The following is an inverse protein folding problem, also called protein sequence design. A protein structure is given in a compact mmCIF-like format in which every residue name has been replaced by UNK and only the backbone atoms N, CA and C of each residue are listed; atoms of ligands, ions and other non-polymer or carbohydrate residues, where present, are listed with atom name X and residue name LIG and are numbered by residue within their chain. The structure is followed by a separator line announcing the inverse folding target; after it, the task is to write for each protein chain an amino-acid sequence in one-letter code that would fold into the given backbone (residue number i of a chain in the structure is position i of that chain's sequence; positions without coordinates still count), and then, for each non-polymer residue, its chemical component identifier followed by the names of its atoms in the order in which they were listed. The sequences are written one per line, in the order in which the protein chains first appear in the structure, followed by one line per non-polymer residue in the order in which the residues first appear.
data_IF_061659436807
#
_entry.id   IF_061659436807
#
_cell.length_a   1.000
_cell.length_b   1.000
_cell.length_c   1.000
_cell.angle_alpha   90.00
_cell.angle_beta   90.00
_cell.angle_gamma   90.00
#
_symmetry.space_group_name_H-M   'P 1'
#
loop_
_entity.id
_entity.type
_entity.pdbx_description
1 polymer ?
#
# COMPACT_ATOMS: atom_id res chain seq x y z
N UNK A 1 -38.75 18.16 28.94
CA UNK A 1 -38.95 19.49 29.49
C UNK A 1 -38.24 20.13 27.68
N UNK A 2 -39.01 19.97 26.51
CA UNK A 2 -38.78 20.60 25.54
C UNK A 2 -38.04 21.89 25.59
N UNK A 3 -37.30 22.46 24.99
CA UNK A 3 -36.48 23.66 24.90
C UNK A 3 -36.55 24.05 23.41
N UNK A 4 -37.58 24.73 22.85
CA UNK A 4 -37.80 25.39 21.97
C UNK A 4 -36.79 26.25 21.29
N UNK A 5 -35.62 25.84 20.38
CA UNK A 5 -34.81 26.29 19.51
C UNK A 5 -36.15 27.41 18.19
N UNK A 6 -35.91 28.26 18.16
CA UNK A 6 -36.62 28.73 17.17
C UNK A 6 -36.36 28.15 15.58
N UNK A 7 -36.79 28.03 14.70
CA UNK A 7 -36.79 27.41 13.34
C UNK A 7 -35.70 27.75 12.57
N UNK A 8 -34.57 26.78 12.13
CA UNK A 8 -34.45 26.26 11.04
C UNK A 8 -32.61 26.31 11.00
N UNK A 9 -31.58 26.45 11.86
CA UNK A 9 -30.47 25.41 12.06
C UNK A 9 -30.12 24.02 12.88
N UNK A 10 -30.31 23.15 12.07
CA UNK A 10 -29.81 22.23 12.74
C UNK A 10 -28.75 21.85 13.39
N UNK A 11 -28.34 20.86 13.87
CA UNK A 11 -26.77 20.52 13.79
C UNK A 11 -26.44 19.37 12.94
N UNK A 12 -26.63 19.17 11.97
CA UNK A 12 -26.41 18.08 10.64
C UNK A 12 -26.20 19.38 9.81
N UNK A 13 -26.84 20.78 9.98
CA UNK A 13 -26.79 21.82 8.96
C UNK A 13 -25.26 22.29 9.44
N UNK A 14 -25.07 22.52 10.87
CA UNK A 14 -23.86 22.97 11.21
C UNK A 14 -22.48 22.12 10.71
N UNK A 15 -22.44 20.56 10.96
CA UNK A 15 -21.51 19.56 10.45
C UNK A 15 -21.75 19.91 9.15
N UNK A 16 -22.37 20.36 7.68
CA UNK A 16 -22.24 20.32 6.53
C UNK A 16 -21.83 21.29 6.00
N UNK A 17 -21.92 22.43 7.25
CA UNK A 17 -21.27 23.78 6.98
C UNK A 17 -20.04 23.64 7.09
N UNK A 18 -19.35 23.20 8.29
CA UNK A 18 -18.11 22.64 8.66
C UNK A 18 -17.16 21.57 7.78
N UNK A 19 -17.92 20.87 6.81
CA UNK A 19 -17.39 20.08 5.34
C UNK A 19 -17.62 20.96 4.18
N UNK A 20 -18.00 22.20 4.53
CA UNK A 20 -18.44 23.22 3.35
C UNK A 20 -19.49 22.33 2.18
N UNK A 21 -20.21 21.08 2.21
CA UNK A 21 -21.44 20.96 1.43
C UNK A 21 -22.85 21.48 1.65
N UNK A 22 -22.94 22.42 1.82
CA UNK A 22 -24.13 23.82 2.53
C UNK A 22 -23.85 24.10 0.77
N UNK A 23 -25.31 24.10 0.60
CA UNK A 23 -25.50 25.72 -0.64
C UNK A 23 -24.89 27.05 -0.29
N UNK A 24 -24.94 27.78 -1.30
CA UNK A 24 -24.45 29.44 -0.81
C UNK A 24 -25.44 30.10 -0.09
N UNK A 25 -26.87 29.47 -0.65
CA UNK A 25 -27.85 30.37 0.64
C UNK A 25 -27.82 29.77 1.82
N UNK A 26 -28.01 28.85 1.83
CA UNK A 26 -28.07 27.99 3.66
C UNK A 26 -26.69 28.44 4.17
N UNK A 27 -25.49 28.63 3.69
CA UNK A 27 -24.36 29.34 4.15
C UNK A 27 -24.23 30.70 4.79
N UNK A 28 -24.89 31.82 3.91
CA UNK A 28 -25.33 32.96 3.97
C UNK A 28 -26.18 32.93 5.49
N UNK A 29 -27.17 31.82 5.83
CA UNK A 29 -28.38 31.91 6.76
C UNK A 29 -27.38 31.65 8.07
N UNK A 30 -26.76 30.16 7.68
CA UNK A 30 -26.15 30.12 9.11
C UNK A 30 -25.05 30.71 9.41
N UNK A 31 -24.12 32.08 8.83
CA UNK A 31 -23.70 33.14 9.23
C UNK A 31 -24.13 33.73 9.78
N UNK A 32 -25.64 34.07 9.65
CA UNK A 32 -26.51 35.20 10.64
C UNK A 32 -27.08 34.75 11.59
N UNK A 33 -27.12 33.48 11.78
CA UNK A 33 -27.68 32.74 12.80
C UNK A 33 -25.91 32.67 13.47
N UNK A 34 -24.82 32.49 13.38
CA UNK A 34 -23.05 32.70 14.00
C UNK A 34 -23.36 33.76 14.58
N UNK A 35 -24.02 35.28 13.89
CA UNK A 35 -23.29 36.48 14.69
C UNK A 35 -24.92 36.43 15.67
N UNK A 36 -25.54 35.62 15.35
CA UNK A 36 -26.61 36.40 17.01
C UNK A 36 -26.96 35.55 18.08
N UNK A 37 -26.28 33.73 18.07
CA UNK A 37 -25.80 32.96 18.96
C UNK A 37 -24.43 32.71 18.92
N UNK A 38 -24.53 33.38 20.43
CA UNK A 38 -23.17 32.64 21.34
C UNK A 38 -23.11 31.08 21.56
N UNK A 39 -23.98 30.43 21.69
CA UNK A 39 -24.11 29.09 21.98
C UNK A 39 -23.77 28.73 20.41
N UNK A 40 -24.18 28.67 19.09
CA UNK A 40 -24.14 28.09 18.18
C UNK A 40 -22.14 28.47 17.99
N UNK A 41 -22.01 29.68 17.92
CA UNK A 41 -20.58 29.57 17.65
C UNK A 41 -19.69 29.04 19.05
N UNK A 42 -19.74 28.70 19.89
CA UNK A 42 -19.34 27.86 20.72
C UNK A 42 -19.04 26.27 20.22
N UNK A 43 -20.76 25.42 19.60
CA UNK A 43 -20.78 24.41 18.95
C UNK A 43 -19.87 23.96 17.75
N UNK A 44 -19.88 25.06 17.11
CA UNK A 44 -18.87 24.90 15.75
C UNK A 44 -17.59 24.99 16.14
N UNK A 45 -16.89 26.19 17.44
CA UNK A 45 -15.57 25.64 17.85
C UNK A 45 -15.20 24.58 18.68
N UNK A 46 -16.17 23.42 18.88
CA UNK A 46 -16.13 22.03 19.49
C UNK A 46 -15.74 21.88 18.49
N UNK A 47 -16.83 21.43 17.19
CA UNK A 47 -16.55 20.85 16.27
C UNK A 47 -15.28 20.97 15.11
N UNK A 48 -14.58 21.88 15.18
CA UNK A 48 -13.25 22.33 14.39
C UNK A 48 -11.87 21.65 15.11
N UNK A 49 -12.70 21.80 16.83
CA UNK A 49 -11.38 21.41 17.65
C UNK A 49 -10.98 19.92 17.26
N UNK A 50 -12.16 19.36 17.56
CA UNK A 50 -11.97 17.99 17.35
C UNK A 50 -11.42 16.74 15.58
N UNK A 51 -12.28 18.11 14.25
CA UNK A 51 -11.91 17.68 13.16
C UNK A 51 -10.39 17.71 13.17
N UNK A 52 -9.52 19.01 13.65
CA UNK A 52 -7.96 19.33 13.90
C UNK A 52 -7.11 18.45 14.73
N UNK A 53 -8.07 17.46 15.21
CA UNK A 53 -7.02 16.66 16.53
C UNK A 53 -7.16 15.30 15.87
N UNK A 54 -8.29 15.11 15.34
CA UNK A 54 -8.34 14.33 14.50
C UNK A 54 -7.73 14.01 12.82
N UNK A 55 -7.54 14.82 12.14
CA UNK A 55 -6.42 14.88 11.08
C UNK A 55 -5.37 15.28 11.44
N UNK A 56 -4.66 15.24 12.96
CA UNK A 56 -3.39 15.53 13.09
C UNK A 56 -2.97 13.87 13.53
N UNK A 57 -3.80 13.32 14.17
CA UNK A 57 -3.56 11.80 14.11
C UNK A 57 -3.51 10.69 13.22
N UNK A 58 -4.54 11.10 11.94
CA UNK A 58 -4.10 10.66 10.43
C UNK A 58 -3.11 11.08 10.12
N UNK A 59 -2.01 12.26 9.93
CA UNK A 59 -1.07 12.38 9.40
C UNK A 59 -0.16 11.99 10.29
N UNK A 60 0.01 11.77 11.55
CA UNK A 60 0.70 10.93 12.46
C UNK A 60 1.08 9.53 12.04
N UNK A 61 -0.32 9.07 11.52
CA UNK A 61 0.08 7.16 11.59
C UNK A 61 0.55 6.86 10.25
N UNK A 62 0.07 7.60 9.06
CA UNK A 62 0.76 8.10 7.97
C UNK A 62 2.25 7.20 7.42
N UNK A 63 2.69 8.69 8.23
CA UNK A 63 4.86 8.97 8.48
C UNK A 63 4.85 7.94 8.87
N UNK A 64 4.30 6.58 9.67
CA UNK A 64 4.75 5.61 10.29
C UNK A 64 5.38 4.72 9.96
N UNK A 65 4.62 4.23 8.85
CA UNK A 65 4.74 3.37 7.58
C UNK A 65 6.17 3.48 7.04
N UNK A 66 6.17 4.52 6.56
CA UNK A 66 7.10 4.91 5.10
C UNK A 66 9.26 4.69 5.31
N UNK A 67 9.06 4.71 6.94
CA UNK A 67 10.34 4.25 7.51
C UNK A 67 10.54 2.81 6.90
N UNK A 68 9.94 1.31 7.36
CA UNK A 68 10.17 0.50 7.30
C UNK A 68 9.98 -0.15 5.89
N UNK A 69 8.96 0.61 5.47
CA UNK A 69 9.17 0.25 3.69
C UNK A 69 10.18 0.51 2.99
N UNK A 70 10.95 1.62 3.24
CA UNK A 70 12.22 1.92 2.57
C UNK A 70 13.55 1.37 3.00
N UNK A 71 13.56 0.77 4.36
CA UNK A 71 14.68 -0.11 4.80
C UNK A 71 14.08 -1.82 3.93
N UNK A 72 13.05 -2.24 4.12
CA UNK A 72 12.67 -3.32 3.70
C UNK A 72 12.27 -3.44 1.96
N UNK A 73 12.38 -2.59 1.04
CA UNK A 73 12.63 -2.59 -0.17
C UNK A 73 13.97 -2.21 -0.95
N UNK A 74 15.29 -2.23 -0.04
CA UNK A 74 16.36 -1.68 0.18
C UNK A 74 17.63 -2.78 0.15
N UNK A 75 17.53 -3.57 1.12
CA UNK A 75 18.40 -4.73 1.87
C UNK A 75 17.93 -5.93 1.56
N UNK A 76 16.39 -5.96 2.10
CA UNK A 76 16.28 -7.84 1.91
C UNK A 76 16.23 -8.45 0.44
N UNK A 77 15.89 -7.22 -0.47
CA UNK A 77 16.04 -7.80 -1.98
C UNK A 77 17.54 -8.62 -2.19
N UNK A 78 18.36 -7.60 -2.87
CA UNK A 78 19.23 -7.94 -3.73
C UNK A 78 20.37 -8.87 -2.80
N UNK A 79 20.30 -9.19 -1.29
CA UNK A 79 20.74 -10.42 -1.30
C UNK A 79 20.64 -11.41 -0.94
N UNK A 80 19.02 -12.03 -0.85
CA UNK A 80 18.52 -12.84 -1.35
C UNK A 80 18.59 -13.59 -2.74
N UNK A 81 18.73 -12.56 -3.77
CA UNK A 81 18.82 -13.10 -5.12
C UNK A 81 20.55 -13.41 -5.38
N UNK A 82 21.15 -12.71 -4.82
CA UNK A 82 22.62 -13.22 -4.52
C UNK A 82 22.63 -13.90 -4.15
N UNK A 83 22.17 -14.96 -3.31
CA UNK A 83 22.37 -16.27 -2.41
C UNK A 83 21.88 -17.34 -2.75
N UNK A 84 20.82 -16.72 -3.28
CA UNK A 84 19.99 -17.61 -4.52
C UNK A 84 20.67 -18.00 -5.95
N UNK A 85 21.03 -17.17 -6.84
CA UNK A 85 22.17 -17.70 -7.95
C UNK A 85 22.93 -18.25 -7.75
N UNK A 86 24.01 -17.54 -6.35
CA UNK A 86 25.28 -18.10 -6.21
C UNK A 86 24.97 -19.61 -5.78
N UNK A 87 24.02 -19.98 -5.09
CA UNK A 87 22.90 -21.62 -4.40
C UNK A 87 22.32 -22.33 -5.93
N UNK A 88 21.89 -21.49 -6.75
CA UNK A 88 21.80 -22.73 -7.81
C UNK A 88 22.89 -22.74 -8.75
N UNK A 89 23.86 -22.39 -8.95
CA UNK A 89 25.08 -21.88 -9.76
C UNK A 89 25.68 -23.19 -9.26
N UNK A 90 26.10 -23.04 -7.90
CA UNK A 90 27.02 -24.26 -6.99
C UNK A 90 26.06 -25.89 -7.20
N UNK A 91 24.77 -25.45 -7.05
CA UNK A 91 24.13 -26.63 -7.37
C UNK A 91 23.93 -27.61 -8.61
N UNK A 92 23.62 -26.50 -9.66
CA UNK A 92 24.01 -26.88 -10.96
C UNK A 92 25.13 -27.66 -11.23
N UNK A 93 26.37 -26.70 -10.43
CA UNK A 93 27.92 -27.19 -11.25
C UNK A 93 28.00 -28.63 -10.72
N UNK A 94 27.24 -29.52 -9.37
CA UNK A 94 27.54 -30.13 -8.83
C UNK A 94 27.05 -31.59 -9.02
N UNK A 95 25.44 -31.24 -9.46
CA UNK A 95 24.83 -31.89 -10.28
C UNK A 95 24.95 -31.90 -11.46
N UNK A 96 25.61 -30.89 -12.53
CA UNK A 96 26.36 -31.47 -13.55
C UNK A 96 27.80 -32.46 -13.90
N UNK A 97 28.45 -32.50 -12.41
CA UNK A 97 29.22 -33.05 -11.97
C UNK A 97 28.97 -34.54 -11.69
N UNK A 98 28.46 -34.71 -11.01
CA UNK A 98 27.90 -36.02 -10.39
C UNK A 98 27.13 -36.69 -11.64
N UNK A 99 26.63 -36.31 -12.63
CA UNK A 99 25.99 -37.10 -13.89
C UNK A 99 26.78 -37.22 -14.61
N UNK A 100 27.91 -36.46 -14.63
CA UNK A 100 28.97 -37.02 -15.73
C UNK A 100 29.73 -38.16 -14.87
N UNK A 101 30.30 -38.04 -13.94
CA UNK A 101 30.63 -39.26 -13.60
C UNK A 101 29.39 -40.62 -13.20
N UNK A 102 28.52 -40.63 -13.19
CA UNK A 102 27.79 -41.48 -13.00
C UNK A 102 28.11 -42.64 -14.46
N UNK A 103 27.88 -44.06 -14.12
CA UNK A 103 28.02 -44.88 -14.59
C UNK A 103 26.53 -45.08 -15.59
N UNK A 104 25.61 -44.07 -15.76
CA UNK A 104 24.52 -44.48 -16.65
C UNK A 104 24.80 -43.61 -17.98
N UNK A 105 23.48 -45.08 -19.15
CA UNK A 105 23.84 -45.28 -20.35
C UNK A 105 23.59 -43.19 -21.15
N UNK A 106 23.85 -43.05 -22.08
CA UNK A 106 24.06 -42.02 -22.67
C UNK A 106 22.95 -41.08 -23.31
N UNK A 107 21.84 -42.34 -23.33
CA UNK A 107 20.41 -41.91 -23.50
C UNK A 107 19.79 -41.44 -22.69
N UNK A 108 20.01 -42.23 -21.48
CA UNK A 108 19.64 -41.13 -19.77
C UNK A 108 20.23 -40.33 -19.52
N UNK A 109 21.17 -39.99 -20.17
CA UNK A 109 22.40 -38.91 -19.54
C UNK A 109 21.29 -37.96 -20.56
N UNK A 110 21.23 -37.67 -21.75
CA UNK A 110 20.34 -37.11 -22.40
C UNK A 110 19.29 -36.71 -21.96
N UNK A 111 18.23 -37.71 -22.04
CA UNK A 111 16.92 -37.95 -21.61
C UNK A 111 16.54 -36.81 -20.44
N UNK A 112 17.31 -37.25 -18.85
CA UNK A 112 17.41 -36.66 -18.01
C UNK A 112 17.62 -35.43 -18.20
N UNK A 113 18.99 -34.97 -18.73
CA UNK A 113 19.77 -33.64 -18.90
C UNK A 113 18.57 -32.71 -19.89
N UNK A 114 17.90 -33.13 -20.59
CA UNK A 114 17.35 -32.23 -21.44
C UNK A 114 15.84 -32.05 -20.65
N UNK A 115 15.34 -32.87 -19.76
CA UNK A 115 14.23 -32.58 -18.98
C UNK A 115 14.68 -31.19 -17.71
N UNK A 116 16.05 -31.31 -17.27
CA UNK A 116 16.07 -30.63 -16.19
C UNK A 116 16.79 -29.22 -16.95
N UNK A 117 17.26 -29.11 -18.33
CA UNK A 117 17.42 -27.82 -19.07
C UNK A 117 16.17 -27.35 -19.16
N UNK A 118 15.40 -27.86 -19.76
CA UNK A 118 13.75 -27.26 -20.27
C UNK A 118 13.57 -26.78 -19.01
N UNK A 119 13.19 -27.40 -17.53
CA UNK A 119 12.96 -26.71 -16.48
C UNK A 119 13.56 -25.41 -15.99
N UNK A 120 14.59 -25.86 -16.52
CA UNK A 120 16.02 -24.05 -15.85
C UNK A 120 15.46 -22.87 -16.95
N UNK A 121 15.21 -24.16 -18.54
CA UNK A 121 15.02 -22.28 -19.56
C UNK A 121 13.05 -21.63 -18.54
N UNK A 122 12.66 -22.93 -18.12
CA UNK A 122 11.13 -21.90 -18.00
C UNK A 122 11.51 -21.14 -17.02
N UNK A 123 11.83 -21.27 -15.96
CA UNK A 123 12.63 -21.10 -14.87
C UNK A 123 12.91 -19.86 -15.29
N UNK A 124 14.25 -19.78 -15.84
CA UNK A 124 14.61 -18.32 -16.25
C UNK A 124 13.79 -17.20 -16.70
N UNK A 125 12.94 -17.78 -17.53
CA UNK A 125 11.98 -16.64 -18.71
C UNK A 125 10.89 -16.65 -17.27
N UNK A 126 10.53 -17.25 -16.31
CA UNK A 126 9.62 -16.48 -14.95
C UNK A 126 10.02 -15.53 -14.48
N UNK A 127 11.42 -15.92 -14.43
CA UNK A 127 12.56 -14.83 -13.66
C UNK A 127 12.75 -13.57 -14.43
N UNK A 128 13.03 -13.88 -15.63
CA UNK A 128 13.02 -12.64 -16.52
C UNK A 128 11.73 -11.92 -16.43
N UNK A 129 10.92 -12.46 -16.87
CA UNK A 129 9.46 -11.51 -17.30
C UNK A 129 9.25 -10.83 -15.73
N UNK A 130 9.18 -11.95 -14.58
CA UNK A 130 8.52 -11.32 -12.75
C UNK A 130 9.67 -9.96 -12.79
N UNK A 131 11.01 -10.00 -13.31
CA UNK A 131 12.80 -9.09 -13.56
C UNK A 131 11.80 -7.81 -14.03
N UNK A 132 11.64 -7.60 -15.30
CA UNK A 132 11.18 -6.67 -16.32
C UNK A 132 10.42 -5.90 -15.86
N UNK A 133 8.60 -6.80 -15.16
CA UNK A 133 7.53 -6.26 -15.21
C UNK A 133 7.11 -5.82 -13.43
N UNK A 134 8.58 -5.98 -12.82
CA UNK A 134 8.90 -5.58 -11.50
C UNK A 134 9.48 -4.14 -11.39
N UNK A 135 9.68 -3.22 -12.60
CA UNK A 135 10.07 -1.75 -12.52
C UNK A 135 8.96 -1.28 -13.13
N UNK A 136 7.83 -1.64 -14.00
CA UNK A 136 6.64 -1.25 -14.88
C UNK A 136 5.27 -1.01 -14.02
N UNK A 137 5.05 -2.22 -12.55
CA UNK A 137 4.40 -2.69 -12.57
C UNK A 137 3.27 -1.16 -11.60
N UNK A 138 2.16 -1.16 -12.36
CA UNK A 138 1.37 0.04 -11.94
C UNK A 138 0.85 0.15 -10.18
N UNK A 139 0.40 -1.27 -10.13
CA UNK A 139 -0.37 -2.03 -8.72
C UNK A 139 0.56 -2.23 -7.68
N UNK A 140 1.78 -1.43 -7.76
CA UNK A 140 2.90 -1.59 -6.36
C UNK A 140 2.63 -0.62 -5.26
N UNK A 141 1.67 0.34 -5.46
CA UNK A 141 1.23 0.64 -4.03
C UNK A 141 -0.12 1.11 -3.69
N UNK A 142 -1.20 0.16 -4.71
CA UNK A 142 -2.64 -0.03 -4.22
C UNK A 142 -2.70 -1.15 -3.07
N UNK A 143 -2.69 -0.17 -1.34
CA UNK A 143 -3.32 -0.67 -0.40
C UNK A 143 -4.90 -0.89 -0.25
N UNK A 144 -5.22 -1.76 0.15
CA UNK A 144 -6.69 -2.55 -0.31
C UNK A 144 -7.12 -2.35 1.05
#
# INVERSE_FOLDING_TARGET
MSKNIPAKVNQEDLMRFLDGEVSPEKRAEVERFLETSSELRREVALFRSMKEEFQDLSFANYRADSVWDRIRSRITQPVGWILTIAGTVAWLAYGAWSFVRSPSGIVVKLATGGVAIGILVLLANVIWDRYRTYGTDPYRNVQR
#
